data_IF_707939750433
#
_entry.id   IF_707939750433
#
_cell.length_a   1.000
_cell.length_b   1.000
_cell.length_c   1.000
_cell.angle_alpha   90.00
_cell.angle_beta   90.00
_cell.angle_gamma   90.00
#
_symmetry.space_group_name_H-M   'P 1'
#
loop_
_entity.id
_entity.type
_entity.pdbx_description
1 polymer ?
#
# COMPACT_ATOMS: atom_id res chain seq x y z
N UNK A 1 4.55 -11.03 -17.82
CA UNK A 1 5.20 -10.49 -16.93
C UNK A 1 6.20 -9.47 -17.12
N UNK A 2 6.47 -8.30 -17.49
CA UNK A 2 7.59 -6.99 -17.93
C UNK A 2 8.22 -6.90 -16.97
N UNK A 3 9.27 -6.81 -17.46
CA UNK A 3 10.50 -5.91 -16.47
C UNK A 3 11.07 -4.66 -16.97
N UNK A 4 11.00 -4.05 -15.87
CA UNK A 4 10.76 -2.26 -15.97
C UNK A 4 12.55 -1.94 -15.90
N UNK A 5 12.55 -0.87 -17.02
CA UNK A 5 14.10 -0.15 -16.94
C UNK A 5 13.52 1.61 -16.40
N UNK A 6 14.24 2.19 -16.88
CA UNK A 6 14.25 3.60 -15.97
C UNK A 6 13.75 4.57 -16.86
N UNK A 7 13.12 3.83 -17.96
CA UNK A 7 11.47 4.95 -18.51
C UNK A 7 10.22 4.65 -17.75
N UNK A 8 9.74 5.73 -17.53
CA UNK A 8 8.69 5.78 -16.77
C UNK A 8 7.23 5.87 -17.38
N UNK A 9 7.21 4.34 -17.31
CA UNK A 9 6.33 3.67 -18.32
C UNK A 9 5.74 2.47 -17.85
N UNK A 10 4.28 2.41 -17.58
CA UNK A 10 3.80 0.52 -17.27
C UNK A 10 3.47 0.23 -18.25
N UNK A 11 3.05 -1.54 -18.14
CA UNK A 11 2.22 -1.96 -18.98
C UNK A 11 0.51 -1.89 -18.86
N UNK A 12 -0.31 -1.94 -19.99
CA UNK A 12 -1.92 -1.93 -19.26
C UNK A 12 -2.21 -2.67 -18.29
N UNK A 13 -2.67 -2.30 -16.96
CA UNK A 13 -3.17 -3.04 -16.04
C UNK A 13 -4.24 -4.30 -16.32
N UNK A 14 -4.64 -4.42 -17.63
CA UNK A 14 -5.69 -5.06 -18.00
C UNK A 14 -4.77 -6.69 -18.88
N UNK A 15 -3.44 -6.08 -18.93
CA UNK A 15 -2.28 -7.12 -18.78
C UNK A 15 -1.80 -8.23 -18.15
N UNK A 16 -2.05 -7.71 -16.72
CA UNK A 16 -1.69 -8.78 -15.81
C UNK A 16 -2.74 -9.88 -15.85
N UNK A 17 -1.73 -10.79 -15.41
CA UNK A 17 -2.45 -12.41 -15.42
C UNK A 17 -4.02 -12.39 -14.42
N UNK A 18 -3.92 -13.53 -14.29
CA UNK A 18 -5.41 -13.20 -13.04
C UNK A 18 -4.55 -13.07 -11.88
N UNK A 19 -3.71 -13.22 -11.09
CA UNK A 19 -3.09 -13.35 -10.14
C UNK A 19 -2.66 -11.58 -9.92
N UNK A 20 -2.51 -11.42 -10.77
CA UNK A 20 -2.44 -9.68 -10.64
C UNK A 20 -1.30 -9.24 -10.75
N UNK A 21 0.12 -10.20 -11.06
CA UNK A 21 1.19 -9.37 -11.17
C UNK A 21 1.91 -8.84 -12.39
N UNK A 22 2.23 -8.06 -12.79
CA UNK A 22 2.29 -6.83 -13.99
C UNK A 22 3.37 -6.81 -14.33
N UNK A 23 4.44 -6.31 -13.54
CA UNK A 23 5.56 -6.25 -14.11
C UNK A 23 6.98 -6.55 -12.66
N UNK A 24 7.88 -6.51 -12.89
CA UNK A 24 9.17 -6.38 -11.95
C UNK A 24 9.95 -5.39 -12.29
N UNK A 25 10.69 -4.82 -11.02
CA UNK A 25 12.11 -4.14 -11.17
C UNK A 25 11.57 -2.33 -11.64
N UNK A 26 12.51 -1.85 -12.22
CA UNK A 26 12.40 -0.37 -12.01
C UNK A 26 13.05 0.46 -10.75
N UNK A 27 11.97 1.32 -10.34
CA UNK A 27 12.85 1.97 -8.82
C UNK A 27 11.25 2.53 -7.93
N UNK A 28 12.00 3.02 -6.99
CA UNK A 28 10.69 4.03 -5.85
C UNK A 28 10.13 5.20 -6.03
N UNK A 29 11.04 6.02 -7.51
CA UNK A 29 11.24 7.16 -7.35
C UNK A 29 9.35 7.95 -7.20
N UNK A 30 9.01 9.40 -6.75
CA UNK A 30 8.43 9.50 -6.73
C UNK A 30 7.55 9.83 -7.99
N UNK A 31 7.76 9.64 -9.26
CA UNK A 31 7.18 10.29 -10.20
C UNK A 31 6.82 8.82 -10.96
N UNK A 32 7.47 7.80 -10.55
CA UNK A 32 7.08 6.45 -11.05
C UNK A 32 5.79 5.90 -10.05
N UNK A 33 6.06 6.02 -8.36
CA UNK A 33 4.88 5.58 -7.96
C UNK A 33 3.61 7.13 -8.29
N UNK A 34 3.38 7.78 -8.09
CA UNK A 34 2.65 8.52 -8.66
C UNK A 34 1.69 8.24 -9.96
N UNK A 35 2.94 7.82 -11.00
CA UNK A 35 2.37 7.07 -11.99
C UNK A 35 1.64 5.48 -12.15
N UNK A 36 1.89 4.62 -10.98
CA UNK A 36 1.60 3.67 -11.08
C UNK A 36 0.14 3.67 -10.24
N UNK A 37 0.05 4.49 -9.35
CA UNK A 37 -1.10 4.85 -8.39
C UNK A 37 -2.09 5.16 -9.72
N UNK A 38 -1.84 6.25 -10.18
CA UNK A 38 -3.02 7.07 -11.08
C UNK A 38 -3.14 6.17 -11.77
N UNK A 39 -2.49 4.63 -12.40
CA UNK A 39 -2.84 3.92 -13.43
C UNK A 39 -3.32 2.58 -13.06
N UNK A 40 -3.68 2.68 -11.73
CA UNK A 40 -4.43 1.60 -11.00
C UNK A 40 -3.18 0.36 -10.14
N UNK A 41 -2.07 1.16 -10.17
CA UNK A 41 -0.71 -0.24 -10.19
C UNK A 41 -0.03 -0.23 -8.66
N UNK A 42 0.31 -0.77 -7.97
CA UNK A 42 0.74 -0.55 -6.49
C UNK A 42 2.49 -1.44 -6.40
N UNK A 43 3.10 -1.18 -5.57
CA UNK A 43 4.63 -1.94 -5.63
C UNK A 43 3.83 -2.51 -4.28
N UNK A 44 4.75 -3.78 -4.43
CA UNK A 44 4.47 -5.26 -3.41
C UNK A 44 5.42 -5.81 -2.88
N UNK A 45 6.35 -6.32 -2.47
CA UNK A 45 7.23 -7.50 -2.57
C UNK A 45 7.93 -7.22 -1.32
N UNK A 46 8.71 -8.46 -0.96
CA UNK A 46 9.85 -8.87 0.05
C UNK A 46 11.12 -8.32 0.11
N UNK A 47 11.50 -8.16 1.07
CA UNK A 47 13.23 -7.46 0.86
C UNK A 47 14.35 -8.04 0.22
N UNK A 48 13.90 -9.21 -0.27
CA UNK A 48 14.99 -10.76 -1.23
C UNK A 48 14.27 -10.20 -2.35
N UNK A 49 12.98 -9.77 -2.60
CA UNK A 49 12.47 -9.63 -4.44
C UNK A 49 12.70 -8.94 -4.95
N UNK A 50 12.85 -8.67 -6.16
CA UNK A 50 12.87 -7.04 -7.08
C UNK A 50 11.01 -6.09 -6.36
N UNK A 51 11.32 -5.33 -6.80
CA UNK A 51 10.91 -4.59 -6.97
C UNK A 51 8.74 -5.13 -7.61
N UNK A 52 7.85 -5.64 -7.41
CA UNK A 52 6.99 -6.21 -7.98
C UNK A 52 5.72 -4.81 -8.02
N UNK A 53 4.93 -5.31 -8.97
CA UNK A 53 4.26 -4.31 -9.28
C UNK A 53 2.77 -4.76 -9.40
N UNK A 54 1.68 -4.10 -8.88
CA UNK A 54 0.60 -5.83 -8.83
C UNK A 54 -1.35 -4.29 -9.28
N UNK A 55 -1.59 -5.21 -9.99
CA UNK A 55 -2.95 -4.46 -10.80
C UNK A 55 -4.36 -5.77 -10.67
N UNK A 56 -4.32 -6.79 -9.38
CA UNK A 56 -5.25 -7.68 -9.53
C UNK A 56 -6.79 -7.39 -9.97
N UNK A 57 -7.26 -8.54 -10.79
CA UNK A 57 -8.31 -8.67 -10.83
C UNK A 57 -9.01 -9.46 -10.33
N UNK A 58 -10.14 -9.91 -9.70
CA UNK A 58 -10.90 -8.56 -8.70
C UNK A 58 -9.61 -7.79 -7.98
N UNK A 59 -10.15 -6.23 -8.03
CA UNK A 59 -9.85 -5.50 -6.85
C UNK A 59 -10.42 -5.47 -5.68
N UNK A 60 -10.10 -5.54 -4.82
CA UNK A 60 -10.65 -4.59 -3.06
C UNK A 60 -10.32 -3.72 -3.34
N UNK A 61 -12.10 -3.10 -3.00
CA UNK A 61 -12.45 -1.37 -2.64
C UNK A 61 -13.48 -2.05 -1.86
N UNK A 62 -13.08 -0.53 -0.95
CA UNK A 62 -13.93 -0.60 0.30
C UNK A 62 -14.89 0.97 -0.30
N UNK A 63 -16.28 0.56 -0.38
CA UNK A 63 -17.40 1.22 -1.00
C UNK A 63 -18.08 2.42 0.33
N UNK A 64 -17.50 3.36 0.22
CA UNK A 64 -17.81 4.43 1.50
C UNK A 64 -18.67 5.07 1.36
N UNK A 65 -19.74 4.89 -0.17
CA UNK A 65 -21.02 5.40 -0.21
C UNK A 65 -22.29 4.46 0.12
N UNK A 66 -21.70 3.37 0.38
CA UNK A 66 -22.83 2.45 0.77
C UNK A 66 -23.70 2.94 1.98
N UNK A 67 -24.60 2.28 2.59
CA UNK A 67 -25.34 2.60 3.79
C UNK A 67 -24.67 1.99 4.72
N UNK A 68 -24.07 1.32 4.64
CA UNK A 68 -23.50 0.52 6.15
C UNK A 68 -21.44 0.22 5.18
N UNK A 69 -20.95 1.44 5.12
CA UNK A 69 -19.80 1.30 4.05
C UNK A 69 -19.09 -0.06 5.07
N UNK A 70 -18.95 0.10 6.99
CA UNK A 70 -18.11 -0.64 7.22
C UNK A 70 -19.11 -1.70 8.67
N UNK A 71 -19.16 -2.92 8.83
CA UNK A 71 -19.48 -3.59 10.01
C UNK A 71 -19.01 -2.93 11.70
N UNK A 72 -19.31 -2.03 12.05
CA UNK A 72 -18.84 -1.50 13.41
C UNK A 72 -19.64 -2.11 14.40
N UNK A 73 -18.65 -3.30 15.33
CA UNK A 73 -18.51 -4.06 16.12
C UNK A 73 -19.25 -3.74 17.12
N UNK A 74 -20.46 -3.80 18.47
CA UNK A 74 -20.42 -3.62 20.03
C UNK A 74 -19.04 -3.32 20.68
N UNK A 75 -18.30 -4.44 20.46
CA UNK A 75 -16.80 -3.71 20.99
C UNK A 75 -16.01 -2.51 20.44
N UNK A 76 -15.98 -2.42 19.15
CA UNK A 76 -15.30 -1.08 18.75
C UNK A 76 -16.38 -0.04 19.35
N UNK A 77 -17.59 0.23 19.26
CA UNK A 77 -18.19 1.18 19.64
C UNK A 77 -18.02 1.30 21.22
N UNK A 78 -17.77 0.21 21.89
CA UNK A 78 -17.76 0.59 23.00
C UNK A 78 -15.99 1.53 23.30
N UNK A 79 -15.20 0.79 22.71
CA UNK A 79 -13.43 1.10 22.55
C UNK A 79 -13.93 2.78 22.14
N UNK A 80 -14.70 2.76 21.30
CA UNK A 80 -14.28 4.41 21.13
C UNK A 80 -15.11 5.68 22.14
N UNK A 81 -15.99 5.12 22.69
CA UNK A 81 -16.78 5.92 23.67
C UNK A 81 -15.72 6.00 24.98
N UNK A 82 -14.69 4.94 25.34
CA UNK A 82 -14.42 4.79 26.75
C UNK A 82 -12.79 4.95 27.02
N UNK A 83 -11.59 4.66 25.81
CA UNK A 83 -10.76 4.47 25.71
C UNK A 83 -10.08 6.75 24.95
N UNK A 84 -10.93 7.20 25.13
CA UNK A 84 -10.49 8.68 24.96
C UNK A 84 -9.32 8.82 24.21
N UNK A 85 -9.32 7.96 23.05
CA UNK A 85 -8.79 7.88 21.41
C UNK A 85 -8.63 9.56 20.66
N UNK A 86 -7.67 10.21 20.66
CA UNK A 86 -7.77 11.12 19.51
C UNK A 86 -7.28 10.85 18.39
N UNK A 87 -8.21 11.05 17.43
CA UNK A 87 -7.64 11.08 15.90
C UNK A 87 -7.05 11.96 15.27
N UNK A 88 -5.60 12.28 14.79
CA UNK A 88 -4.63 13.65 14.14
C UNK A 88 -4.41 12.78 12.57
N UNK A 89 -4.09 13.70 12.21
CA UNK A 89 -3.69 13.36 10.67
C UNK A 89 -2.66 13.94 10.22
N UNK A 90 -1.30 13.44 9.78
CA UNK A 90 -0.32 13.85 8.70
C UNK A 90 0.59 14.42 10.22
N UNK A 91 0.30 13.79 11.37
CA UNK A 91 0.91 14.83 12.60
C UNK A 91 2.88 13.78 12.84
N UNK A 92 3.04 12.38 12.45
CA UNK A 92 3.88 11.66 13.01
C UNK A 92 3.78 10.51 11.63
N UNK A 93 3.92 11.03 10.16
CA UNK A 93 3.58 9.68 9.55
C UNK A 93 4.89 8.59 9.14
N UNK A 94 6.22 9.09 9.21
CA UNK A 94 7.01 8.11 9.53
C UNK A 94 6.95 7.44 10.80
N UNK A 95 6.73 7.82 11.69
CA UNK A 95 6.73 7.02 13.16
C UNK A 95 5.12 5.82 12.44
N UNK A 96 4.06 6.22 12.01
CA UNK A 96 3.27 5.61 11.69
C UNK A 96 3.59 4.30 10.78
N UNK A 97 4.54 5.05 9.68
CA UNK A 97 5.17 4.21 8.82
C UNK A 97 6.05 2.87 9.18
N UNK A 98 6.60 3.31 9.95
CA UNK A 98 7.67 2.07 11.10
C UNK A 98 7.19 1.58 11.97
N UNK A 99 5.55 1.66 12.77
CA UNK A 99 5.04 1.01 13.25
C UNK A 99 4.41 -0.24 12.44
N UNK A 100 3.45 0.29 11.28
CA UNK A 100 2.94 -0.34 10.85
C UNK A 100 3.94 -1.30 9.86
N UNK A 101 5.09 -1.31 9.71
CA UNK A 101 6.41 -2.35 8.98
C UNK A 101 6.31 -3.47 10.37
N UNK A 102 6.69 -2.61 11.82
CA UNK A 102 6.64 -3.42 12.89
C UNK A 102 6.23 -4.36 13.81
N UNK A 103 4.64 -4.22 12.88
CA UNK A 103 3.43 -5.10 13.88
C UNK A 103 3.49 -6.31 13.12
N UNK A 104 3.50 -7.38 14.76
CA UNK A 104 3.15 -8.82 14.19
C UNK A 104 1.81 -9.13 13.65
N UNK A 105 1.68 -9.65 12.85
CA UNK A 105 0.61 -9.54 11.97
C UNK A 105 0.75 -11.40 12.21
N UNK A 106 -0.69 -12.58 12.21
CA UNK A 106 -0.81 -13.85 12.24
C UNK A 106 -0.50 -14.40 11.39
N UNK A 107 0.31 -15.38 10.92
CA UNK A 107 0.43 -16.08 9.89
C UNK A 107 1.48 -15.17 8.25
N UNK A 108 2.29 -14.03 8.75
CA UNK A 108 2.95 -13.40 8.57
C UNK A 108 4.37 -13.16 9.23
N UNK A 109 5.71 -13.26 8.06
CA UNK A 109 7.31 -13.17 8.56
C UNK A 109 7.93 -11.83 9.04
N UNK A 110 6.76 -10.88 8.20
CA UNK A 110 6.63 -9.62 8.07
C UNK A 110 5.94 -8.84 7.06
N UNK A 111 6.48 -7.28 7.04
CA UNK A 111 5.94 -6.79 6.30
C UNK A 111 6.79 -6.30 4.78
N UNK A 112 5.74 -5.69 4.02
CA UNK A 112 6.65 -5.24 2.67
C UNK A 112 7.21 -3.45 2.63
N UNK A 113 6.87 -3.25 3.87
CA UNK A 113 7.21 -2.24 4.22
C UNK A 113 8.70 -2.01 4.81
N UNK A 114 9.27 -1.53 4.18
CA UNK A 114 10.92 -1.66 4.42
C UNK A 114 11.40 0.08 4.37
N UNK A 115 12.83 0.17 4.80
CA UNK A 115 13.71 1.12 5.42
C UNK A 115 13.57 2.13 3.75
N UNK A 116 13.36 1.30 2.67
CA UNK A 116 13.93 1.88 1.43
C UNK A 116 12.21 2.29 0.81
N UNK A 117 11.16 2.03 1.25
CA UNK A 117 9.71 2.34 0.88
C UNK A 117 9.62 3.48 1.89
N UNK A 118 9.79 3.59 3.27
CA UNK A 118 9.55 4.69 3.99
C UNK A 118 10.77 6.21 3.79
N UNK A 119 11.81 6.01 2.84
CA UNK A 119 12.78 6.93 2.83
C UNK A 119 11.94 7.69 1.71
N UNK A 120 11.62 6.85 0.58
CA UNK A 120 10.89 7.30 -0.50
C UNK A 120 9.02 8.11 -0.55
N UNK A 121 8.48 7.51 0.24
CA UNK A 121 6.97 7.63 0.43
C UNK A 121 7.30 9.48 1.89
N UNK A 122 8.26 9.27 2.15
CA UNK A 122 8.89 10.71 3.36
C UNK A 122 9.06 11.94 2.24
N UNK A 123 9.95 11.34 1.36
CA UNK A 123 9.98 12.39 -0.08
C UNK A 123 8.82 13.19 -0.64
N UNK A 124 7.63 12.37 -0.64
CA UNK A 124 6.59 13.16 -0.82
C UNK A 124 5.72 14.10 -0.29
N UNK A 125 6.09 13.91 0.89
CA UNK A 125 5.30 14.54 2.01
C UNK A 125 5.85 16.19 2.68
N UNK A 126 7.09 16.13 1.45
CA UNK A 126 8.16 17.53 1.84
C UNK A 126 7.80 18.04 1.02
#
# INVERSE_FOLDING_TARGET
MQTLDHNLIFPHPSSAPDHGLLAIGGDLSVERLLLAYQSGIFPWYSDCDPICWWSPDPRMVFDLQSDEPMRVTKSLKQSQRNKGYIIKENTCFTEVMHHCALVKRQDEAGTWINDGFISHTQDYMN
#
